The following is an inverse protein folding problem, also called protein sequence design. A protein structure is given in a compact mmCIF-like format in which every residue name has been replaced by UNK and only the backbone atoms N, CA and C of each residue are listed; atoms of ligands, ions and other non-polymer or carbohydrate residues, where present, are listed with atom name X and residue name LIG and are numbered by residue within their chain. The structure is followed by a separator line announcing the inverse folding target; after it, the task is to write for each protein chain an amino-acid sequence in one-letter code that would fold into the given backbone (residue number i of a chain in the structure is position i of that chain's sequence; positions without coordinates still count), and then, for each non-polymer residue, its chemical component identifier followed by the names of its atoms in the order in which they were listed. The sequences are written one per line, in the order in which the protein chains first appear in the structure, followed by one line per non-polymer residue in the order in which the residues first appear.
data_IF_348362748887
#
_entry.id   IF_348362748887
#
_cell.length_a   1.000
_cell.length_b   1.000
_cell.length_c   1.000
_cell.angle_alpha   90.00
_cell.angle_beta   90.00
_cell.angle_gamma   90.00
#
_symmetry.space_group_name_H-M   'P 1'
#
loop_
_entity.id
_entity.type
_entity.pdbx_description
1 polymer ?
#
# COMPACT_ATOMS: atom_id res chain seq x y z
N UNK A 1 -7.41 6.12 1.86
CA UNK A 1 -6.13 5.71 1.66
C UNK A 1 -4.79 6.26 1.68
N UNK A 2 -4.04 6.23 2.50
CA UNK A 2 -2.69 7.44 2.31
C UNK A 2 -2.36 6.59 0.47
N UNK A 3 -1.48 7.25 0.18
CA UNK A 3 -0.81 7.25 -1.05
C UNK A 3 0.33 7.78 -0.95
N UNK A 4 1.50 7.61 -0.72
CA UNK A 4 3.21 7.53 -0.77
C UNK A 4 3.05 7.86 -1.73
N UNK A 5 3.03 6.61 -2.72
CA UNK A 5 3.35 6.26 -3.82
C UNK A 5 3.42 7.59 -5.12
N UNK A 6 1.90 8.41 -4.60
CA UNK A 6 1.77 9.69 -5.22
C UNK A 6 2.66 10.47 -5.80
N UNK A 7 3.40 10.43 -5.09
CA UNK A 7 5.31 11.49 -5.15
C UNK A 7 5.76 10.94 -6.72
N UNK A 8 5.69 9.40 -6.66
CA UNK A 8 6.37 9.34 -7.86
C UNK A 8 5.74 8.64 -9.22
N UNK A 9 4.28 8.68 -8.90
CA UNK A 9 3.47 8.07 -10.11
C UNK A 9 2.19 9.38 -10.52
N UNK A 10 1.90 10.42 -9.37
CA UNK A 10 1.75 11.51 -10.37
C UNK A 10 2.29 12.65 -10.95
N UNK A 11 3.35 12.50 -11.51
CA UNK A 11 4.08 12.60 -12.34
C UNK A 11 3.53 13.99 -13.03
N UNK A 12 4.13 14.96 -13.54
CA UNK A 12 3.92 16.12 -14.77
C UNK A 12 2.87 16.19 -15.89
N UNK A 13 3.71 14.93 -16.28
CA UNK A 13 3.00 13.96 -17.42
C UNK A 13 2.13 12.96 -17.36
N UNK A 14 2.39 12.15 -15.61
CA UNK A 14 0.72 11.72 -15.98
C UNK A 14 -0.55 12.00 -15.83
N UNK A 15 0.14 13.10 -15.08
CA UNK A 15 -1.36 14.11 -14.75
C UNK A 15 -2.25 15.08 -15.90
N UNK A 16 -1.38 15.25 -17.17
CA UNK A 16 -1.56 15.79 -18.79
C UNK A 16 -1.94 14.73 -18.84
N UNK A 17 -1.39 13.11 -19.29
CA UNK A 17 -2.44 12.31 -19.60
C UNK A 17 -3.67 12.09 -19.37
N UNK A 18 -3.85 12.07 -17.91
CA UNK A 18 -5.55 11.89 -17.31
C UNK A 18 -6.14 13.13 -17.65
N UNK A 19 -5.90 14.45 -17.87
CA UNK A 19 -6.65 15.22 -18.60
C UNK A 19 -7.12 14.98 -19.79
N UNK A 20 -5.96 14.73 -20.58
CA UNK A 20 -6.62 14.24 -22.13
C UNK A 20 -7.40 12.93 -22.34
N UNK A 21 -7.27 11.87 -21.53
CA UNK A 21 -8.37 10.85 -20.96
C UNK A 21 -9.69 11.42 -20.08
N UNK A 22 -9.67 12.42 -19.93
CA UNK A 22 -10.55 12.64 -19.26
C UNK A 22 -11.07 11.67 -17.41
N UNK A 23 -9.60 11.40 -16.93
CA UNK A 23 -9.43 10.74 -16.00
C UNK A 23 -9.55 11.55 -14.81
N UNK A 24 -8.98 12.94 -14.78
CA UNK A 24 -7.77 13.08 -13.91
C UNK A 24 -8.79 13.85 -12.54
N UNK A 25 -10.07 13.90 -12.88
CA UNK A 25 -11.22 14.03 -11.34
C UNK A 25 -11.31 12.93 -10.88
N UNK A 26 -11.79 11.97 -11.46
CA UNK A 26 -11.09 10.63 -10.61
C UNK A 26 -9.69 10.46 -10.22
N UNK A 27 -8.68 10.51 -10.29
CA UNK A 27 -7.67 10.34 -9.95
C UNK A 27 -7.04 11.13 -9.32
N UNK A 28 -7.46 12.45 -8.78
CA UNK A 28 -7.36 13.56 -8.06
C UNK A 28 -7.15 13.34 -6.46
N UNK A 29 -8.42 12.33 -6.15
CA UNK A 29 -8.36 12.18 -4.64
C UNK A 29 -7.50 10.59 -4.45
N UNK A 30 -6.98 10.17 -5.68
CA UNK A 30 -5.65 9.18 -5.65
C UNK A 30 -4.33 9.49 -4.99
N UNK A 31 -4.04 11.17 -5.55
CA UNK A 31 -2.98 11.64 -5.38
C UNK A 31 -2.86 12.36 -4.27
N UNK A 32 -4.07 12.22 -3.06
CA UNK A 32 -4.06 12.68 -1.94
C UNK A 32 -3.04 12.26 -1.23
N UNK A 33 -2.02 12.13 -0.57
CA UNK A 33 -0.65 12.18 0.09
C UNK A 33 -1.18 12.59 1.59
N UNK A 34 -1.89 11.56 2.44
CA UNK A 34 -2.54 11.39 3.82
C UNK A 34 -1.24 10.78 4.71
N UNK A 35 0.21 11.09 4.68
CA UNK A 35 0.89 10.61 5.62
C UNK A 35 0.73 10.14 7.34
N UNK A 36 -0.17 10.96 7.37
CA UNK A 36 -0.39 10.47 8.92
C UNK A 36 -1.21 9.72 9.28
N UNK A 37 -1.92 8.97 8.37
CA UNK A 37 -2.68 7.67 8.24
C UNK A 37 -2.16 6.73 9.44
N UNK A 38 -3.49 6.11 10.26
CA UNK A 38 -3.63 5.13 11.08
C UNK A 38 -4.57 3.87 10.70
N UNK A 39 -4.04 2.64 11.04
CA UNK A 39 -4.58 1.42 11.07
C UNK A 39 -6.20 1.58 11.77
N UNK A 40 -7.35 1.72 10.82
CA UNK A 40 -8.90 1.97 11.97
C UNK A 40 -9.14 0.55 12.08
N UNK A 41 -10.54 0.22 12.98
CA UNK A 41 -10.60 -0.94 13.29
C UNK A 41 -11.67 -1.90 11.40
N UNK A 42 -11.64 -1.14 10.53
CA UNK A 42 -11.84 -1.63 9.27
C UNK A 42 -10.86 -2.36 8.85
N UNK A 43 -9.59 -1.35 8.74
CA UNK A 43 -8.65 -2.01 7.94
C UNK A 43 -7.61 -3.17 8.69
N UNK A 44 -7.92 -2.95 10.30
CA UNK A 44 -7.25 -3.98 11.28
C UNK A 44 -8.07 -5.52 10.98
N UNK A 45 -9.62 -5.51 10.73
CA UNK A 45 -10.38 -6.36 10.50
C UNK A 45 -10.33 -7.03 9.05
N UNK A 46 -9.81 -6.26 8.17
CA UNK A 46 -9.02 -6.38 6.54
C UNK A 46 -7.91 -7.22 6.81
N UNK A 47 -6.95 -6.72 7.78
CA UNK A 47 -5.97 -7.48 7.64
C UNK A 47 -5.88 -8.75 8.51
N UNK A 48 -6.43 -9.19 9.30
CA UNK A 48 -6.78 -9.87 10.23
C UNK A 48 -7.42 -11.10 9.38
N UNK A 49 -8.85 -10.93 8.32
CA UNK A 49 -9.23 -11.68 7.76
C UNK A 49 -8.20 -12.57 6.42
N UNK A 50 -7.02 -11.61 5.99
CA UNK A 50 -6.38 -12.59 5.26
C UNK A 50 -5.29 -13.83 5.19
N UNK A 51 -5.06 -14.55 4.67
CA UNK A 51 -4.60 -15.91 4.44
C UNK A 51 -3.14 -15.52 3.57
N UNK A 52 -3.05 -14.71 3.12
CA UNK A 52 -1.85 -14.19 2.34
C UNK A 52 -1.53 -12.38 2.40
N UNK A 53 -0.17 -11.94 2.01
CA UNK A 53 -0.04 -10.60 1.26
C UNK A 53 0.78 -10.51 0.65
N UNK A 54 1.10 -9.46 -0.40
CA UNK A 54 2.57 -8.99 -1.03
C UNK A 54 3.24 -8.20 -0.68
N UNK A 55 4.32 -8.47 -0.82
CA UNK A 55 5.60 -7.76 0.05
C UNK A 55 6.57 -6.92 -0.79
N UNK A 56 6.09 -5.72 -1.08
CA UNK A 56 7.49 -4.76 -1.84
C UNK A 56 8.53 -4.23 -1.55
N UNK A 57 10.07 -5.04 -1.68
CA UNK A 57 11.18 -3.85 -1.18
C UNK A 57 11.79 -3.59 -2.22
N UNK A 58 12.90 -2.96 -2.49
CA UNK A 58 13.86 -2.25 -3.23
C UNK A 58 15.34 -3.06 -2.44
N UNK A 59 16.03 -3.25 -3.31
CA UNK A 59 17.51 -3.78 -3.50
C UNK A 59 18.08 -2.62 -3.03
N UNK A 60 19.41 -2.79 -2.55
CA UNK A 60 20.40 -1.77 -1.87
C UNK A 60 21.25 -0.74 -3.63
N UNK A 61 20.38 -1.77 -4.70
CA UNK A 61 20.68 -1.08 -6.11
C UNK A 61 19.49 -0.49 -6.66
N UNK A 62 18.31 -0.76 -6.04
CA UNK A 62 16.87 -0.08 -6.56
C UNK A 62 15.97 -1.18 -7.05
N UNK A 63 16.17 -2.34 -7.52
CA UNK A 63 15.86 -3.60 -7.92
C UNK A 63 14.38 -3.95 -7.17
N UNK A 64 13.80 -3.63 -8.23
CA UNK A 64 12.13 -3.67 -6.95
C UNK A 64 12.37 -5.35 -7.13
N UNK A 65 11.58 -5.76 -5.65
CA UNK A 65 11.17 -7.29 -5.67
C UNK A 65 10.14 -7.59 -4.88
N UNK A 66 9.08 -8.39 -5.15
CA UNK A 66 7.74 -8.87 -4.65
C UNK A 66 8.19 -9.97 -4.52
N UNK A 67 7.25 -10.19 -3.07
CA UNK A 67 7.25 -11.66 -2.49
C UNK A 67 5.73 -11.68 -2.01
N UNK A 68 5.64 -13.42 -2.46
CA UNK A 68 4.11 -13.73 -1.66
C UNK A 68 4.44 -14.09 -0.30
N UNK A 69 3.59 -14.05 0.59
CA UNK A 69 3.66 -14.33 2.15
C UNK A 69 2.17 -14.83 2.65
N UNK A 70 2.43 -15.80 2.92
CA UNK A 70 0.91 -16.75 3.16
C UNK A 70 0.83 -17.63 4.50
N UNK A 71 -0.41 -17.71 4.79
CA UNK A 71 -0.34 -18.43 6.40
C UNK A 71 -2.14 -18.31 6.56
N UNK A 72 -2.09 -19.01 8.00
CA UNK A 72 -4.11 -18.94 8.09
C UNK A 72 -3.56 -17.43 8.31
N UNK A 73 -5.33 -17.83 8.58
CA UNK A 73 -6.20 -16.56 8.55
C UNK A 73 -5.76 -15.95 10.20
N UNK A 74 -5.67 -14.62 10.21
CA UNK A 74 -5.05 -13.84 11.53
C UNK A 74 -3.32 -14.44 11.36
N UNK A 75 -2.30 -14.91 10.66
CA UNK A 75 -1.02 -14.98 10.48
C UNK A 75 -0.31 -13.63 10.45
N UNK A 76 -1.48 -12.18 10.00
CA UNK A 76 -0.97 -10.99 10.29
C UNK A 76 -1.34 -10.06 11.16
N UNK A 77 -1.21 -9.96 12.44
CA UNK A 77 -1.41 -9.08 13.36
C UNK A 77 -0.90 -7.96 13.34
N UNK A 78 -1.95 -7.00 13.29
CA UNK A 78 -2.15 -5.54 13.89
C UNK A 78 -1.69 -5.18 15.36
N UNK A 79 -0.36 -4.58 15.81
CA UNK A 79 0.20 -4.79 17.26
C UNK A 79 -0.44 -3.26 17.58
N UNK A 80 -0.79 -2.43 16.78
CA UNK A 80 -0.68 -0.95 17.40
C UNK A 80 -1.25 -0.85 15.66
N UNK A 81 -1.84 0.45 15.62
CA UNK A 81 -2.30 1.74 14.52
C UNK A 81 -1.35 1.73 13.97
N UNK A 82 0.16 1.98 14.26
CA UNK A 82 1.05 1.86 12.98
C UNK A 82 1.83 0.50 12.87
N UNK A 83 1.70 -0.56 13.49
CA UNK A 83 2.32 -1.85 13.39
C UNK A 83 1.87 -2.90 13.26
N UNK A 84 2.20 -3.78 12.57
CA UNK A 84 2.00 -4.78 11.83
C UNK A 84 3.00 -6.47 12.10
N UNK A 85 2.76 -7.52 12.12
CA UNK A 85 3.44 -8.31 12.32
C UNK A 85 3.31 -9.69 11.75
N UNK A 86 3.71 -10.22 11.24
CA UNK A 86 3.73 -11.26 10.69
C UNK A 86 5.13 -12.46 10.98
N UNK A 87 5.10 -14.17 11.29
CA UNK A 87 5.38 -14.75 11.16
C UNK A 87 6.69 -14.93 9.67
N UNK A 88 8.39 -15.02 10.23
CA UNK A 88 8.90 -14.92 8.74
C UNK A 88 9.99 -16.37 9.55
N UNK A 89 9.43 -17.29 9.01
CA UNK A 89 10.29 -18.81 9.31
C UNK A 89 11.23 -19.40 8.26
N UNK A 90 12.64 -19.54 8.80
CA UNK A 90 13.29 -20.13 7.92
C UNK A 90 13.72 -21.45 7.49
#
# INVERSE_FOLDING_TARGET
MPYPYADITFTPSVKAAQSDNGSREFCEHMSRNDRDFVLGPKESAFIAARDHFFMATVSETGWPYVQHRGGPPGFVQVISERRFAFPDFR
#
